data_IF_285276828426
#
_entry.id   IF_285276828426
#
_cell.length_a   1.000
_cell.length_b   1.000
_cell.length_c   1.000
_cell.angle_alpha   90.00
_cell.angle_beta   90.00
_cell.angle_gamma   90.00
#
_symmetry.space_group_name_H-M   'P 1'
#
loop_
_entity.id
_entity.type
_entity.pdbx_description
1 polymer ?
#
# COMPACT_ATOMS: atom_id res chain seq x y z
N UNK A 1 -17.54 -11.89 -10.49
CA UNK A 1 -16.75 -12.14 -10.87
C UNK A 1 -15.70 -12.70 -9.90
N UNK A 2 -15.45 -13.60 -9.67
CA UNK A 2 -14.95 -13.97 -8.05
C UNK A 2 -13.37 -14.05 -8.60
N UNK A 3 -12.63 -13.06 -8.35
CA UNK A 3 -11.45 -12.53 -8.06
C UNK A 3 -10.54 -13.74 -7.12
N UNK A 4 -9.84 -14.86 -7.61
CA UNK A 4 -8.89 -15.73 -7.44
C UNK A 4 -7.28 -14.79 -7.08
N UNK A 5 -6.82 -15.56 -6.16
CA UNK A 5 -5.55 -14.82 -5.48
C UNK A 5 -4.64 -14.34 -7.15
N UNK A 6 -4.52 -15.38 -7.68
CA UNK A 6 -3.67 -15.50 -9.03
C UNK A 6 -4.01 -14.21 -9.89
N UNK A 7 -5.19 -13.22 -9.67
CA UNK A 7 -5.32 -12.52 -10.07
C UNK A 7 -5.37 -11.02 -9.87
N UNK A 8 -4.62 -11.11 -8.43
CA UNK A 8 -3.97 -10.07 -8.03
C UNK A 8 -2.38 -10.64 -8.07
N UNK A 9 -1.60 -10.88 -8.73
CA UNK A 9 -0.13 -11.12 -8.70
C UNK A 9 0.09 -10.52 -10.07
N UNK A 10 1.26 -9.59 -9.65
CA UNK A 10 2.04 -8.66 -10.67
C UNK A 10 3.38 -8.57 -10.77
N UNK A 11 3.46 -9.04 -12.12
CA UNK A 11 5.22 -9.25 -12.26
C UNK A 11 5.87 -7.76 -13.25
N UNK A 12 6.92 -7.00 -12.73
CA UNK A 12 7.21 -6.34 -13.02
C UNK A 12 8.93 -6.86 -13.48
N UNK A 13 9.43 -5.93 -13.97
CA UNK A 13 10.81 -6.17 -14.36
C UNK A 13 11.73 -6.66 -12.92
N UNK A 14 11.42 -6.05 -11.93
CA UNK A 14 12.17 -6.29 -10.71
C UNK A 14 11.56 -7.08 -9.80
N UNK A 15 10.15 -6.80 -9.75
CA UNK A 15 9.76 -7.05 -8.39
C UNK A 15 8.31 -8.16 -9.15
N UNK A 16 7.62 -8.78 -7.82
CA UNK A 16 6.39 -9.51 -7.84
C UNK A 16 5.88 -8.90 -6.71
N UNK A 17 4.50 -8.45 -6.93
CA UNK A 17 3.56 -7.89 -6.12
C UNK A 17 2.21 -8.83 -6.15
N UNK A 18 2.24 -9.59 -4.81
CA UNK A 18 0.98 -10.45 -4.64
C UNK A 18 0.63 -10.72 -2.85
N UNK A 19 -0.60 -11.22 -2.89
CA UNK A 19 -1.37 -11.28 -1.49
C UNK A 19 -0.35 -12.17 -0.87
N UNK A 20 -0.35 -11.01 0.18
CA UNK A 20 0.73 -10.82 1.80
C UNK A 20 -0.23 -12.91 2.56
N UNK A 21 0.72 -13.29 3.33
CA UNK A 21 0.90 -14.76 3.07
C UNK A 21 1.59 -14.84 4.51
N UNK A 22 1.06 -15.38 5.25
CA UNK A 22 1.64 -16.13 6.88
C UNK A 22 2.93 -15.80 6.88
N UNK A 23 3.44 -16.13 6.23
CA UNK A 23 5.30 -16.17 6.38
C UNK A 23 6.10 -14.71 5.90
N UNK A 24 5.13 -13.98 5.82
CA UNK A 24 5.51 -12.50 5.14
C UNK A 24 5.50 -11.81 6.39
N UNK A 25 4.42 -11.99 7.40
CA UNK A 25 4.04 -11.27 8.62
C UNK A 25 5.29 -10.86 9.37
N UNK A 26 6.47 -11.54 9.60
CA UNK A 26 7.56 -11.19 10.35
C UNK A 26 8.94 -9.78 9.37
N UNK A 27 8.74 -10.33 8.22
CA UNK A 27 8.99 -9.25 7.73
C UNK A 27 8.25 -7.98 7.17
N UNK A 28 7.21 -7.74 6.81
CA UNK A 28 6.14 -6.79 6.87
C UNK A 28 6.17 -6.11 8.30
N UNK A 29 5.89 -6.95 9.47
CA UNK A 29 6.40 -6.73 10.77
C UNK A 29 7.48 -5.48 10.79
N UNK A 30 8.43 -6.06 10.16
CA UNK A 30 10.07 -5.41 10.77
C UNK A 30 10.37 -4.56 10.03
N UNK A 31 9.64 -4.16 8.25
CA UNK A 31 9.69 -3.05 7.35
C UNK A 31 8.56 -2.03 7.68
N UNK A 32 7.67 -2.09 8.21
CA UNK A 32 6.80 -1.10 9.19
C UNK A 32 7.38 -0.46 10.46
N UNK A 33 7.66 -1.40 11.09
CA UNK A 33 8.42 -0.79 12.54
C UNK A 33 9.35 0.02 12.35
N UNK A 34 10.17 0.62 11.27
CA UNK A 34 11.27 1.25 10.51
C UNK A 34 10.74 2.35 9.69
N UNK A 35 9.51 2.44 9.70
CA UNK A 35 9.09 3.54 9.25
C UNK A 35 9.15 5.10 10.00
N UNK A 36 9.55 6.11 10.00
CA UNK A 36 9.55 6.95 10.87
C UNK A 36 7.83 7.77 10.92
N UNK A 37 7.11 7.49 9.53
CA UNK A 37 5.22 8.16 9.95
C UNK A 37 4.62 6.93 10.03
N UNK A 38 4.91 5.97 10.28
CA UNK A 38 3.39 5.19 10.21
C UNK A 38 2.69 4.94 11.14
N UNK A 39 1.45 5.78 11.62
CA UNK A 39 0.49 5.84 12.61
C UNK A 39 -0.06 4.50 13.22
N UNK A 40 0.55 3.70 12.63
CA UNK A 40 -0.24 2.38 12.81
C UNK A 40 0.78 1.30 13.56
N UNK A 41 1.47 1.88 14.35
CA UNK A 41 2.72 0.48 15.28
C UNK A 41 2.06 -0.45 15.58
N UNK A 42 2.01 -1.75 14.81
CA UNK A 42 1.45 -2.83 15.26
C UNK A 42 1.97 -3.80 15.70
N UNK A 43 2.14 -4.86 16.70
CA UNK A 43 2.55 -6.11 17.41
C UNK A 43 3.01 -6.54 16.24
N UNK A 44 3.67 -7.98 16.35
CA UNK A 44 3.89 -8.82 15.36
C UNK A 44 2.82 -9.74 15.04
N UNK A 45 2.55 -9.81 16.30
CA UNK A 45 0.88 -10.59 16.92
C UNK A 45 -0.47 -9.86 16.04
N UNK A 46 -0.32 -8.86 16.23
CA UNK A 46 -1.36 -7.77 15.40
C UNK A 46 -1.51 -8.04 14.00
N UNK A 47 -0.15 -8.18 13.49
CA UNK A 47 0.27 -8.23 11.93
C UNK A 47 -0.11 -9.71 11.57
N UNK A 48 0.49 -10.96 12.33
CA UNK A 48 -0.19 -12.32 11.90
C UNK A 48 -1.82 -12.50 12.15
N UNK A 49 -2.27 -11.46 12.75
CA UNK A 49 -3.96 -11.73 12.81
C UNK A 49 -4.26 -10.72 11.84
N UNK A 50 -4.20 -10.11 11.57
CA UNK A 50 -4.57 -8.75 9.94
C UNK A 50 -4.13 -9.79 8.52
N UNK A 51 -3.16 -10.66 8.93
CA UNK A 51 -2.82 -11.24 7.52
C UNK A 51 -3.51 -12.55 7.34
N UNK A 52 -3.97 -13.23 8.32
CA UNK A 52 -4.66 -14.26 8.55
C UNK A 52 -6.23 -14.02 8.02
N UNK A 53 -6.39 -12.92 9.11
CA UNK A 53 -8.29 -12.05 8.53
C UNK A 53 -7.89 -12.00 7.32
N UNK A 54 -7.52 -11.80 6.47
CA UNK A 54 -7.67 -11.54 5.03
C UNK A 54 -7.51 -12.70 3.97
N UNK A 55 -6.46 -13.76 5.06
CA UNK A 55 -6.39 -15.33 4.07
C UNK A 55 -7.90 -15.84 4.02
N UNK A 56 -8.79 -15.58 4.98
CA UNK A 56 -10.06 -16.22 5.23
C UNK A 56 -10.97 -15.33 4.31
N UNK A 57 -10.64 -14.31 3.98
CA UNK A 57 -11.80 -13.94 3.16
C UNK A 57 -12.00 -14.08 1.63
N UNK A 58 -13.35 -14.81 0.98
CA UNK A 58 -12.82 -14.48 -0.31
C UNK A 58 -12.46 -13.42 -0.68
N UNK A 59 -11.84 -13.37 -2.09
CA UNK A 59 -11.70 -12.39 -2.75
C UNK A 59 -12.55 -11.12 -3.29
N UNK A 60 -14.01 -12.26 -3.30
CA UNK A 60 -15.21 -11.87 -3.55
C UNK A 60 -15.49 -10.29 -3.10
N UNK A 61 -15.67 -10.29 -1.79
CA UNK A 61 -15.90 -9.68 -0.42
C UNK A 61 -14.78 -8.82 0.12
N UNK A 62 -13.33 -8.55 -0.93
CA UNK A 62 -13.01 -7.19 -0.34
C UNK A 62 -13.16 -5.98 0.23
N UNK A 63 -13.78 -5.87 1.09
CA UNK A 63 -13.98 -5.03 2.48
C UNK A 63 -12.87 -4.88 3.39
N UNK A 64 -12.22 -3.76 3.43
CA UNK A 64 -11.58 -2.93 4.24
C UNK A 64 -9.97 -3.02 3.44
N UNK A 65 -8.76 -3.35 4.62
CA UNK A 65 -7.28 -3.56 3.97
C UNK A 65 -6.99 -4.56 3.37
N UNK A 66 -6.83 -4.78 2.51
CA UNK A 66 -5.90 -6.18 1.59
C UNK A 66 -4.11 -5.90 1.39
N UNK A 67 -3.51 -6.66 2.10
CA UNK A 67 -2.22 -6.65 2.32
C UNK A 67 -1.34 -7.44 1.34
N UNK A 68 -0.53 -6.71 0.36
CA UNK A 68 0.19 -7.51 -0.54
C UNK A 68 1.72 -7.21 -0.14
N UNK A 69 2.33 -8.76 -0.45
CA UNK A 69 4.09 -8.36 -0.22
C UNK A 69 4.32 -7.93 -1.23
N UNK A 70 5.44 -7.19 -1.45
CA UNK A 70 6.71 -6.80 -2.90
C UNK A 70 7.61 -7.63 -2.15
N UNK A 71 8.07 -8.56 -3.24
CA UNK A 71 9.53 -9.05 -3.21
C UNK A 71 10.23 -8.81 -4.55
N UNK A 72 11.33 -9.35 -4.39
CA UNK A 72 12.58 -9.16 -5.64
C UNK A 72 12.14 -10.26 -6.55
N UNK A 73 11.58 -10.08 -7.79
CA UNK A 73 11.82 -11.21 -8.64
C UNK A 73 12.50 -12.49 -9.47
N UNK A 74 14.00 -11.88 -8.83
CA UNK A 74 14.95 -12.66 -9.06
C UNK A 74 15.59 -13.78 -7.47
N UNK A 75 15.36 -12.71 -6.19
CA UNK A 75 16.14 -13.29 -5.22
C UNK A 75 14.82 -13.93 -4.17
N UNK A 76 13.69 -13.38 -4.37
CA UNK A 76 12.58 -13.82 -3.12
C UNK A 76 12.81 -12.74 -2.18
N UNK A 77 13.96 -12.03 -2.22
CA UNK A 77 13.16 -11.31 -1.12
C UNK A 77 12.88 -10.06 -0.72
N UNK A 78 12.31 -9.91 0.34
CA UNK A 78 10.96 -9.32 0.73
C UNK A 78 11.13 -8.19 0.87
N UNK A 79 10.63 -6.77 -0.38
CA UNK A 79 11.19 -5.44 -0.13
C UNK A 79 10.34 -4.37 0.26
N UNK A 80 9.19 -4.52 0.45
CA UNK A 80 8.21 -3.75 1.01
C UNK A 80 6.52 -4.74 1.05
N UNK A 81 6.01 -3.73 1.11
CA UNK A 81 4.15 -3.96 1.34
C UNK A 81 3.52 -3.00 0.86
N UNK A 82 2.34 -3.23 0.03
CA UNK A 82 1.43 -2.34 -0.61
C UNK A 82 -0.06 -2.67 0.28
N UNK A 83 -0.63 -2.09 0.93
CA UNK A 83 -1.82 -2.16 1.50
C UNK A 83 -2.86 -1.52 0.63
N UNK A 84 -3.85 -1.59 0.19
CA UNK A 84 -5.29 -1.13 -0.79
C UNK A 84 -6.50 -1.41 0.26
N UNK A 85 -7.13 -0.64 0.57
CA UNK A 85 -8.56 -0.51 1.47
C UNK A 85 -9.41 -0.19 0.06
N UNK A 86 -10.09 -0.97 0.50
CA UNK A 86 -11.67 -1.23 -0.61
C UNK A 86 -13.02 -0.83 0.47
N UNK A 87 -12.57 -0.42 1.65
CA UNK A 87 -14.08 0.03 2.11
C UNK A 87 -14.05 1.82 2.28
N UNK A 88 -14.27 1.98 1.01
CA UNK A 88 -14.56 3.64 0.63
C UNK A 88 -16.15 3.96 0.79
N UNK A 89 -16.74 4.67 0.65
CA UNK A 89 -17.84 5.35 0.78
C UNK A 89 -18.68 4.95 -0.63
N UNK A 90 -18.15 4.69 -1.38
CA UNK A 90 -18.18 4.86 -3.07
C UNK A 90 -17.42 3.90 -3.72
N UNK A 91 -18.56 2.72 -4.18
CA UNK A 91 -18.08 1.41 -5.06
C UNK A 91 -17.12 1.47 -5.70
N UNK A 92 -16.67 2.34 -6.31
CA UNK A 92 -15.45 2.22 -7.88
C UNK A 92 -14.08 3.38 -7.15
N UNK A 93 -13.95 3.01 -5.18
CA UNK A 93 -12.58 4.01 -4.97
C UNK A 93 -12.03 3.20 -4.45
N UNK A 94 -10.73 2.81 -4.14
CA UNK A 94 -9.76 2.56 -3.35
C UNK A 94 -8.44 3.28 -2.68
N UNK A 95 -8.39 3.23 -1.40
CA UNK A 95 -7.21 3.68 -0.60
C UNK A 95 -5.76 2.67 -1.10
N UNK A 96 -4.83 3.67 -1.49
CA UNK A 96 -3.42 3.13 -1.75
C UNK A 96 -2.53 3.07 -0.70
N UNK A 97 -1.93 2.38 0.27
CA UNK A 97 -0.72 2.87 1.53
C UNK A 97 0.41 1.75 1.17
N UNK A 98 1.59 2.33 0.86
CA UNK A 98 2.61 1.51 0.93
C UNK A 98 4.09 1.43 2.13
N UNK A 99 4.65 0.23 2.09
CA UNK A 99 6.15 1.01 2.87
C UNK A 99 7.05 -0.19 2.33
N UNK A 100 8.50 0.16 2.45
CA UNK A 100 9.49 -0.29 1.28
C UNK A 100 10.97 -0.74 2.68
N UNK A 101 11.26 -2.02 2.66
CA UNK A 101 12.30 -1.62 3.59
C UNK A 101 13.45 -0.76 3.32
N UNK A 102 14.40 -0.24 4.06
CA UNK A 102 15.36 0.18 3.76
C UNK A 102 15.85 0.55 2.74
N UNK A 103 16.46 -0.77 2.85
CA UNK A 103 17.49 -1.54 1.81
C UNK A 103 16.79 -1.53 0.40
N UNK A 104 15.60 -1.39 0.06
CA UNK A 104 15.00 -1.37 -1.06
C UNK A 104 14.19 -0.04 -1.24
N UNK A 105 14.90 1.24 -0.83
CA UNK A 105 14.70 2.68 -1.31
C UNK A 105 15.42 3.20 -2.05
N UNK A 106 15.24 4.09 -2.93
CA UNK A 106 16.33 4.71 -3.58
C UNK A 106 16.54 4.34 -4.55
N UNK A 107 15.86 3.52 -4.93
CA UNK A 107 16.28 2.33 -5.82
C UNK A 107 15.02 2.21 -7.52
N UNK A 108 14.18 2.58 -7.00
CA UNK A 108 12.89 3.21 -8.24
C UNK A 108 11.94 1.52 -7.65
N UNK A 109 12.00 0.62 -6.66
CA UNK A 109 11.27 -0.66 -6.69
C UNK A 109 10.15 0.05 -6.34
N UNK A 110 10.19 1.17 -5.72
CA UNK A 110 8.50 1.11 -5.14
C UNK A 110 7.65 1.63 -6.24
N UNK A 111 8.24 2.75 -7.21
CA UNK A 111 7.92 3.01 -8.29
C UNK A 111 7.07 1.97 -9.29
N UNK A 112 8.07 1.10 -8.83
CA UNK A 112 7.34 -0.02 -10.19
C UNK A 112 6.53 -1.00 -9.56
N UNK A 113 6.80 -1.12 -8.39
CA UNK A 113 5.48 -2.03 -7.47
C UNK A 113 4.60 -1.50 -7.57
N UNK A 114 4.36 -0.09 -7.14
CA UNK A 114 3.40 0.67 -6.52
C UNK A 114 2.55 1.32 -7.53
N UNK A 115 3.58 1.17 -9.49
CA UNK A 115 2.26 1.65 -10.41
C UNK A 115 1.79 0.43 -11.26
N UNK A 116 2.52 -0.59 -11.04
CA UNK A 116 2.03 -2.01 -11.22
C UNK A 116 0.80 -2.42 -10.58
N UNK A 117 0.45 -1.98 -9.35
CA UNK A 117 -0.72 -2.10 -8.49
C UNK A 117 -1.86 -0.70 -9.03
N UNK A 118 -1.86 0.39 -9.29
CA UNK A 118 -2.45 1.33 -9.85
C UNK A 118 -2.83 0.47 -10.75
N UNK A 119 -2.07 0.33 -11.75
CA UNK A 119 -2.70 -0.07 -13.39
C UNK A 119 -4.19 -0.74 -12.86
N UNK A 120 -3.43 -2.25 -12.33
CA UNK A 120 -4.01 -3.27 -11.76
C UNK A 120 -5.34 -2.96 -11.21
N UNK A 121 -5.23 -1.54 -10.18
CA UNK A 121 -6.50 -1.20 -10.24
C UNK A 121 -7.70 -1.18 -10.47
N UNK A 122 -7.02 -0.14 -11.70
CA UNK A 122 -8.09 0.79 -12.69
C UNK A 122 -8.51 -0.48 -13.57
N UNK A 123 -7.44 -1.36 -14.13
CA UNK A 123 -8.30 -2.79 -14.95
C UNK A 123 -8.93 -3.63 -14.05
N UNK A 124 -8.80 -3.80 -13.13
CA UNK A 124 -10.04 -4.16 -12.22
C UNK A 124 -11.33 -3.09 -11.88
N UNK A 125 -11.60 -1.81 -12.83
CA UNK A 125 -12.70 -0.96 -12.78
C UNK A 125 -12.37 0.01 -11.66
N UNK A 126 -11.50 -0.12 -10.86
CA UNK A 126 -11.68 1.49 -9.66
C UNK A 126 -11.75 2.49 -11.04
N UNK A 127 -12.50 3.23 -10.47
CA UNK A 127 -12.01 4.88 -10.95
C UNK A 127 -11.09 5.54 -10.43
N UNK A 128 -11.16 5.46 -8.99
CA UNK A 128 -10.47 6.23 -8.85
C UNK A 128 -9.55 6.11 -7.35
N UNK A 129 -8.08 6.43 -7.41
CA UNK A 129 -7.00 5.96 -6.10
C UNK A 129 -7.02 7.39 -5.15
N UNK A 130 -7.08 6.85 -4.09
CA UNK A 130 -6.59 7.97 -2.96
C UNK A 130 -5.54 7.50 -2.73
N UNK A 131 -4.57 8.36 -1.68
CA UNK A 131 -3.31 8.01 -0.50
C UNK A 131 -2.73 9.09 0.11
N UNK A 132 -3.02 9.02 1.44
CA UNK A 132 -2.29 9.35 2.39
C UNK A 132 -1.36 9.71 3.17
N UNK A 133 -0.89 10.79 3.56
CA UNK A 133 0.87 10.55 3.67
C UNK A 133 0.57 12.28 4.50
N UNK A 134 1.85 12.00 6.00
CA UNK A 134 2.61 12.42 6.75
C UNK A 134 3.09 13.92 5.58
N UNK A 135 3.19 15.47 5.74
CA UNK A 135 4.01 16.35 5.12
C UNK A 135 4.88 16.16 4.86
N UNK A 136 5.69 15.36 6.07
CA UNK A 136 7.49 15.19 6.58
C UNK A 136 7.84 14.34 5.44
N UNK A 137 6.75 13.17 4.90
CA UNK A 137 7.38 12.50 3.91
C UNK A 137 6.96 12.84 2.71
N UNK A 138 8.17 13.38 2.49
CA UNK A 138 8.44 13.80 0.89
C UNK A 138 8.70 13.05 -0.42
N UNK A 139 9.42 11.91 -0.03
CA UNK A 139 9.54 10.43 -0.57
C UNK A 139 8.25 9.73 -1.10
N UNK A 140 7.22 9.73 -0.52
CA UNK A 140 6.06 9.28 -0.52
C UNK A 140 5.66 10.55 -1.16
N UNK A 141 5.37 12.03 -1.01
CA UNK A 141 4.85 12.78 -1.75
C UNK A 141 5.35 12.61 -2.82
N UNK A 142 6.55 13.06 -3.62
CA UNK A 142 7.37 12.48 -4.85
C UNK A 142 7.15 11.64 -5.94
N UNK A 143 6.97 10.33 -5.09
CA UNK A 143 6.73 9.02 -5.28
C UNK A 143 4.90 8.75 -6.14
N UNK A 144 4.28 9.06 -5.89
CA UNK A 144 2.95 9.56 -5.38
C UNK A 144 2.94 10.81 -7.24
N UNK A 145 3.32 11.97 -7.09
CA UNK A 145 3.45 12.99 -8.11
C UNK A 145 4.01 12.23 -9.67
N UNK A 146 5.29 11.37 -9.36
CA UNK A 146 5.76 10.45 -10.44
C UNK A 146 4.75 9.67 -10.98
N UNK A 147 3.77 9.01 -9.93
CA UNK A 147 2.69 7.88 -10.46
C UNK A 147 1.29 8.77 -11.08
N UNK A 148 0.98 10.12 -11.53
CA UNK A 148 0.81 11.18 -11.68
C UNK A 148 -0.47 11.18 -10.74
N UNK A 149 -0.86 10.92 -9.42
CA UNK A 149 -0.90 11.75 -8.56
C UNK A 149 -1.11 12.79 -7.90
N UNK A 150 -2.45 13.56 -8.22
CA UNK A 150 -2.54 14.84 -7.69
C UNK A 150 -2.83 15.24 -6.22
N UNK A 151 -1.63 16.38 -5.97
CA UNK A 151 -2.32 16.54 -4.12
C UNK A 151 -3.66 17.12 -4.28
N UNK A 152 -4.26 16.79 -3.32
CA UNK A 152 -5.90 17.53 -3.36
C UNK A 152 -6.29 18.59 -1.86
N UNK A 153 -5.43 17.68 -0.85
CA UNK A 153 -5.99 18.07 0.35
C UNK A 153 -4.43 18.71 0.86
N UNK A 154 -4.52 19.45 1.53
CA UNK A 154 -3.55 19.54 3.13
C UNK A 154 -4.92 19.55 4.60
N UNK A 155 -5.16 18.82 5.39
CA UNK A 155 -5.21 18.42 6.47
C UNK A 155 -3.86 18.62 7.92
N UNK A 156 -4.91 20.24 8.08
CA UNK A 156 -3.91 20.63 9.28
C UNK A 156 -4.00 19.87 10.46
N UNK A 157 -2.89 19.38 11.15
CA UNK A 157 -2.79 18.86 12.61
C UNK A 157 -3.88 17.64 12.33
N UNK A 158 -4.01 16.69 11.56
CA UNK A 158 -5.20 15.48 11.17
C UNK A 158 -4.74 14.92 12.08
N UNK A 159 -3.31 14.23 12.39
CA UNK A 159 -2.90 13.33 13.03
C UNK A 159 -2.00 13.50 14.61
N UNK A 160 -2.38 12.41 15.16
CA UNK A 160 -1.33 12.81 16.64
C UNK A 160 0.35 11.56 16.42
N UNK A 161 0.80 11.87 17.21
CA UNK A 161 2.01 11.08 17.09
C UNK A 161 2.92 11.23 18.83
N UNK A 162 3.17 10.22 19.39
CA UNK A 162 3.63 11.46 21.17
C UNK A 162 3.62 12.52 21.79
N UNK A 163 2.10 12.86 21.13
CA UNK A 163 1.86 13.71 21.87
C UNK A 163 1.72 15.41 21.15
N UNK A 164 2.26 14.64 19.58
CA UNK A 164 2.32 16.18 18.92
C UNK A 164 2.07 15.66 17.78
N UNK A 165 1.00 16.67 17.31
CA UNK A 165 -0.16 16.97 15.66
C UNK A 165 0.76 17.37 14.92
N UNK A 166 0.71 16.32 13.87
CA UNK A 166 1.17 16.73 12.25
C UNK A 166 0.28 16.48 11.12
N UNK A 167 0.76 17.35 10.24
CA UNK A 167 -0.13 17.29 9.04
C UNK A 167 0.06 16.40 7.83
N UNK A 168 -0.99 16.10 6.93
CA UNK A 168 -1.22 15.01 6.24
C UNK A 168 -1.68 15.88 5.23
N UNK A 169 -1.45 15.35 3.65
CA UNK A 169 -1.70 15.68 2.69
C UNK A 169 -2.09 14.20 1.84
N UNK A 170 -3.71 14.73 1.37
CA UNK A 170 -4.37 13.58 0.46
C UNK A 170 -3.99 13.78 -1.10
N UNK A 171 -3.89 12.78 -1.66
CA UNK A 171 -3.56 12.72 -3.06
C UNK A 171 -4.30 11.89 -3.84
N UNK A 172 -4.52 12.14 -5.09
CA UNK A 172 -5.92 11.23 -6.25
C UNK A 172 -5.12 11.16 -7.31
N UNK A 173 -5.69 10.09 -8.05
CA UNK A 173 -5.81 9.32 -9.80
C UNK A 173 -6.91 9.18 -9.55
N UNK A 174 -7.21 9.61 -11.26
CA UNK A 174 -8.10 8.93 -11.42
C UNK A 174 -8.20 8.05 -13.01
N UNK A 175 -8.88 6.95 -13.10
CA UNK A 175 -8.54 6.08 -14.23
C UNK A 175 -8.38 6.58 -15.53
N UNK A 176 -8.99 7.59 -16.03
CA UNK A 176 -8.69 8.57 -17.65
C UNK A 176 -7.71 9.88 -17.46
N UNK A 177 -6.90 9.51 -16.17
CA UNK A 177 -5.58 10.98 -16.11
C UNK A 177 -4.78 10.25 -17.09
#
# INVERSE_FOLDING_TARGET
>A
MTLEPADWVIETERTIVRPAVAADAAALHASRGQMPYDPQKRTLVQTRRLIAAMDRRPARDASGWQQFAVVGRVSGVFLGDIGVNFDTPRNRQAEIGFAFAPEARGQGLAGEAVGGMVELLFAKGRHRLVALTDMRNVSTQRLLERLRFRREALHVRSWEESGAWFDECSYARLCDE
#
